data_IF_287369115496
#
_entry.id   IF_287369115496
#
_cell.length_a   1.000
_cell.length_b   1.000
_cell.length_c   1.000
_cell.angle_alpha   90.00
_cell.angle_beta   90.00
_cell.angle_gamma   90.00
#
_symmetry.space_group_name_H-M   'P 1'
#
loop_
_entity.id
_entity.type
_entity.pdbx_description
1 polymer ?
#
# COMPACT_ATOMS: atom_id res chain seq x y z
N UNK A 1 -37.81 29.60 0.48
CA UNK A 1 -37.22 28.56 1.44
C UNK A 1 -38.36 28.40 2.76
N UNK A 2 -39.67 27.17 2.96
CA UNK A 2 -40.21 27.53 3.88
C UNK A 2 -39.07 26.72 5.23
N UNK A 3 -39.32 27.11 6.52
CA UNK A 3 -38.71 25.90 7.64
C UNK A 3 -39.61 25.52 7.93
N UNK A 4 -39.15 24.05 8.55
CA UNK A 4 -39.42 23.15 8.22
C UNK A 4 -39.85 22.79 9.89
N UNK A 5 -39.93 23.24 10.85
CA UNK A 5 -39.87 23.85 12.31
C UNK A 5 -41.01 24.93 12.73
N UNK A 6 -41.25 25.66 11.75
CA UNK A 6 -42.49 27.00 11.97
C UNK A 6 -43.19 27.25 10.93
N UNK A 7 -42.46 26.81 9.42
CA UNK A 7 -43.36 26.77 8.33
C UNK A 7 -43.32 28.05 7.74
N UNK A 8 -42.43 29.23 8.34
CA UNK A 8 -42.54 30.58 8.01
C UNK A 8 -41.81 30.92 6.68
N UNK A 9 -41.56 31.48 6.00
CA UNK A 9 -40.65 32.18 4.79
C UNK A 9 -39.65 33.06 5.05
N UNK A 10 -39.59 33.52 6.24
CA UNK A 10 -38.88 34.63 6.35
C UNK A 10 -37.64 33.81 7.19
N UNK A 11 -36.51 34.14 6.47
CA UNK A 11 -35.31 33.99 6.46
C UNK A 11 -34.35 34.55 6.19
N UNK A 12 -33.07 34.67 7.08
CA UNK A 12 -31.76 35.64 6.87
C UNK A 12 -30.64 34.94 6.39
N UNK A 13 -29.80 35.36 5.56
CA UNK A 13 -28.71 34.63 5.33
C UNK A 13 -27.51 35.55 6.11
N UNK A 14 -26.91 34.10 7.12
CA UNK A 14 -25.50 34.90 7.58
C UNK A 14 -24.27 34.48 6.77
N UNK A 15 -23.79 35.54 6.23
CA UNK A 15 -22.68 35.77 5.90
C UNK A 15 -21.70 35.05 6.22
N UNK A 16 -20.92 35.61 7.53
CA UNK A 16 -19.85 34.82 8.17
C UNK A 16 -19.54 33.52 8.34
N UNK A 17 -20.83 33.07 8.50
CA UNK A 17 -21.15 31.17 9.01
C UNK A 17 -21.76 30.45 7.70
N UNK A 18 -22.21 31.26 6.90
CA UNK A 18 -22.62 30.48 5.58
C UNK A 18 -23.66 29.99 5.83
N UNK A 19 -24.46 29.99 6.64
CA UNK A 19 -25.98 29.55 7.05
C UNK A 19 -27.34 30.47 6.76
N UNK A 20 -28.10 29.80 6.53
CA UNK A 20 -29.80 30.67 6.16
C UNK A 20 -30.17 30.25 7.63
N UNK A 21 -30.37 31.03 8.16
CA UNK A 21 -31.56 31.00 9.62
C UNK A 21 -33.23 31.40 9.59
N UNK A 22 -33.82 30.69 10.18
CA UNK A 22 -35.26 31.13 10.13
C UNK A 22 -35.02 31.95 10.72
N UNK A 23 -35.83 33.82 10.69
CA UNK A 23 -35.99 34.48 11.38
C UNK A 23 -36.78 34.81 12.47
N UNK A 24 -37.88 34.14 12.21
CA UNK A 24 -38.98 33.53 13.74
C UNK A 24 -38.82 32.46 14.54
N UNK A 25 -38.11 31.31 14.43
CA UNK A 25 -37.94 30.52 15.24
C UNK A 25 -36.22 30.25 15.85
N UNK A 26 -35.42 30.51 14.68
CA UNK A 26 -34.28 30.76 15.05
C UNK A 26 -33.46 29.10 14.18
N UNK A 27 -34.03 28.50 13.21
CA UNK A 27 -34.11 26.98 12.88
C UNK A 27 -33.23 26.95 11.68
N UNK A 28 -31.87 26.75 11.88
CA UNK A 28 -30.63 26.59 10.90
C UNK A 28 -31.34 25.78 9.69
N UNK A 29 -31.62 26.09 8.24
CA UNK A 29 -32.48 25.57 7.16
C UNK A 29 -31.15 25.20 6.55
N UNK A 30 -29.99 25.86 6.53
CA UNK A 30 -29.00 25.69 5.48
C UNK A 30 -27.82 25.63 6.04
N UNK A 31 -27.06 24.76 6.30
CA UNK A 31 -25.19 24.93 6.77
C UNK A 31 -24.63 24.55 5.40
N UNK A 32 -23.66 25.64 5.45
CA UNK A 32 -22.51 25.51 5.29
C UNK A 32 -22.45 25.61 3.29
N UNK A 33 -23.17 26.81 2.60
CA UNK A 33 -23.61 27.50 1.16
C UNK A 33 -22.29 27.50 0.82
N UNK A 34 -21.51 27.86 1.98
CA UNK A 34 -20.01 27.31 1.25
C UNK A 34 -19.41 26.16 0.43
N UNK A 35 -20.09 25.11 0.31
CA UNK A 35 -19.38 23.89 -0.60
C UNK A 35 -18.23 24.40 -0.87
N UNK A 36 -17.07 24.03 0.11
CA UNK A 36 -16.03 23.78 -0.31
C UNK A 36 -16.26 22.87 -1.74
N UNK A 37 -15.98 23.45 -2.82
CA UNK A 37 -16.28 23.53 -4.30
C UNK A 37 -14.68 22.71 -4.10
N UNK A 38 -14.39 21.82 -3.62
CA UNK A 38 -13.02 21.20 -3.79
C UNK A 38 -13.52 20.88 -4.77
N UNK A 39 -12.90 21.58 -5.95
CA UNK A 39 -12.68 21.30 -7.00
C UNK A 39 -12.02 20.22 -7.63
N UNK A 40 -12.89 18.72 -8.13
CA UNK A 40 -12.40 17.84 -8.11
C UNK A 40 -11.28 17.77 -9.52
N UNK A 41 -11.25 18.95 -9.90
CA UNK A 41 -9.86 18.40 -10.55
C UNK A 41 -9.08 19.41 -9.65
N UNK A 42 -7.77 18.79 -9.02
CA UNK A 42 -6.77 18.86 -7.74
C UNK A 42 -5.57 19.18 -8.93
N UNK A 43 -5.80 20.66 -8.90
CA UNK A 43 -4.75 21.25 -10.03
C UNK A 43 -3.68 20.82 -9.08
N UNK A 44 -2.65 20.13 -9.95
CA UNK A 44 -1.17 20.01 -9.62
C UNK A 44 -0.64 21.29 -8.79
N UNK A 45 -1.28 22.31 -8.76
CA UNK A 45 -0.99 23.40 -7.73
C UNK A 45 -1.48 23.82 -6.69
N UNK A 46 -2.33 22.84 -6.08
CA UNK A 46 -2.86 22.58 -4.87
C UNK A 46 -2.44 21.72 -4.01
N UNK A 47 -1.03 20.71 -4.86
CA UNK A 47 -0.59 19.62 -4.17
C UNK A 47 0.49 20.36 -3.18
N UNK A 48 0.98 19.35 -2.33
CA UNK A 48 0.70 19.88 -0.67
C UNK A 48 1.56 21.24 -0.07
N UNK A 49 0.12 21.39 0.60
CA UNK A 49 0.77 22.77 1.52
C UNK A 49 1.72 22.33 2.78
N UNK A 50 2.06 21.11 2.75
CA UNK A 50 2.78 20.74 3.70
C UNK A 50 4.25 21.05 3.59
N UNK A 51 4.62 21.83 2.15
CA UNK A 51 6.04 22.70 1.36
C UNK A 51 5.53 23.86 1.96
N UNK A 52 4.24 24.40 1.94
CA UNK A 52 4.02 25.65 1.85
C UNK A 52 3.97 26.51 3.57
N UNK A 53 3.39 25.44 4.50
CA UNK A 53 3.86 25.35 5.91
C UNK A 53 4.36 26.69 6.79
N UNK A 54 5.49 27.31 6.13
CA UNK A 54 5.90 28.05 6.62
C UNK A 54 6.37 29.80 5.40
N UNK A 55 5.50 29.38 4.56
CA UNK A 55 5.02 30.28 3.57
C UNK A 55 4.01 31.40 3.49
N UNK A 56 3.80 32.35 4.09
CA UNK A 56 3.05 33.79 4.27
C UNK A 56 2.79 34.42 3.34
N UNK A 57 2.80 33.14 1.95
CA UNK A 57 2.01 33.94 0.59
C UNK A 57 1.12 33.19 0.05
N UNK A 58 0.24 33.97 -0.85
CA UNK A 58 -1.10 33.23 -1.35
C UNK A 58 -0.21 32.83 -2.22
N UNK A 59 -0.82 31.52 -2.88
CA UNK A 59 -0.46 31.13 -4.05
C UNK A 59 -1.51 31.31 -5.22
N UNK A 60 -0.99 32.02 -6.39
CA UNK A 60 -1.74 32.41 -7.71
C UNK A 60 -2.46 31.15 -8.08
N UNK A 61 -3.88 31.08 -8.45
CA UNK A 61 -4.76 29.38 -8.38
C UNK A 61 -4.33 29.82 -10.06
N UNK A 62 -5.06 28.13 -10.58
CA UNK A 62 -5.11 28.05 -11.99
C UNK A 62 -5.85 28.77 -12.96
N UNK A 63 -6.80 29.25 -11.97
CA UNK A 63 -8.13 30.02 -12.79
C UNK A 63 -8.09 31.56 -13.30
N UNK A 64 -8.37 30.93 -14.82
CA UNK A 64 -7.76 31.87 -15.86
C UNK A 64 -6.38 32.19 -16.58
N UNK A 65 -6.61 32.00 -17.98
CA UNK A 65 -5.43 32.31 -18.78
C UNK A 65 -4.86 32.88 -19.63
N UNK A 66 -5.31 34.30 -18.62
CA UNK A 66 -4.94 35.15 -19.43
C UNK A 66 -2.52 35.78 -19.30
N UNK A 67 -2.32 36.33 -20.10
CA UNK A 67 -1.12 36.69 -19.82
C UNK A 67 -0.89 37.33 -18.79
N UNK A 68 -1.04 37.98 -18.19
CA UNK A 68 -0.73 38.83 -16.71
C UNK A 68 -0.74 37.57 -16.02
N UNK A 69 -1.95 36.91 -15.41
CA UNK A 69 -1.93 35.53 -14.13
C UNK A 69 -0.43 34.71 -14.75
N UNK A 70 -0.36 34.21 -16.19
CA UNK A 70 1.00 33.43 -16.61
C UNK A 70 2.15 34.60 -15.82
N UNK A 71 2.15 35.31 -16.09
CA UNK A 71 3.81 36.48 -15.98
C UNK A 71 3.34 36.34 -14.09
N UNK A 72 2.15 36.47 -13.33
CA UNK A 72 2.32 36.59 -11.84
C UNK A 72 2.70 34.63 -11.61
N UNK A 73 2.40 33.77 -12.25
CA UNK A 73 2.91 32.18 -11.76
C UNK A 73 4.10 32.58 -12.08
N UNK A 74 4.41 33.01 -13.48
CA UNK A 74 6.26 32.59 -13.46
C UNK A 74 6.80 33.95 -12.63
N UNK A 75 6.49 34.63 -12.01
CA UNK A 75 7.48 35.77 -10.84
C UNK A 75 7.42 34.84 -9.82
N UNK A 76 5.73 33.93 -9.15
CA UNK A 76 5.77 33.81 -8.27
C UNK A 76 6.83 32.27 -8.35
N UNK A 77 7.06 31.57 -9.23
CA UNK A 77 7.75 30.15 -9.23
C UNK A 77 9.00 30.96 -9.09
N UNK A 78 9.59 31.89 -9.35
CA UNK A 78 11.28 32.33 -9.74
C UNK A 78 11.41 33.16 -8.29
N UNK A 79 10.45 33.36 -6.81
CA UNK A 79 10.37 33.77 -5.86
C UNK A 79 10.68 32.35 -4.96
N UNK A 80 10.04 31.41 -5.50
CA UNK A 80 10.65 30.23 -4.31
C UNK A 80 11.52 29.74 -4.20
N UNK A 81 12.52 29.33 -3.53
CA UNK A 81 13.66 29.13 -3.93
C UNK A 81 13.54 27.55 -4.01
N UNK A 82 15.26 27.20 -4.94
CA UNK A 82 15.37 25.71 -5.74
C UNK A 82 14.88 24.37 -4.61
N UNK A 83 14.75 24.97 -3.35
CA UNK A 83 14.88 23.38 -2.47
C UNK A 83 13.46 23.43 -2.51
N UNK A 84 12.78 24.72 -2.27
CA UNK A 84 11.47 24.60 -2.04
C UNK A 84 10.27 23.95 -3.08
N UNK A 85 11.18 24.39 -4.17
CA UNK A 85 10.81 23.86 -5.71
C UNK A 85 10.96 22.16 -5.66
N UNK A 86 12.12 21.63 -5.65
CA UNK A 86 12.51 20.22 -5.47
C UNK A 86 11.45 19.85 -4.45
N UNK A 87 11.70 19.99 -3.25
CA UNK A 87 10.55 19.63 -2.06
C UNK A 87 9.06 19.32 -3.11
N UNK A 88 8.50 20.13 -3.59
CA UNK A 88 7.19 20.33 -4.42
C UNK A 88 7.03 19.21 -4.98
N UNK A 89 8.35 19.01 -5.59
CA UNK A 89 8.67 17.87 -7.41
C UNK A 89 7.98 16.34 -6.53
N UNK A 90 9.49 16.36 -5.52
CA UNK A 90 9.25 15.24 -4.57
C UNK A 90 8.17 14.41 -4.11
N UNK A 91 7.33 15.49 -3.63
CA UNK A 91 6.15 14.99 -3.00
C UNK A 91 4.71 14.74 -4.30
N UNK A 92 5.28 15.86 -4.58
CA UNK A 92 3.91 15.32 -6.22
C UNK A 92 4.77 13.97 -7.01
N UNK A 93 6.15 13.35 -7.34
CA UNK A 93 6.21 12.17 -7.23
C UNK A 93 6.10 10.85 -6.43
N UNK A 94 5.86 11.25 -5.37
CA UNK A 94 5.38 10.10 -4.03
C UNK A 94 3.81 9.65 -4.63
N UNK A 95 2.92 11.31 -5.21
CA UNK A 95 1.56 11.24 -5.46
C UNK A 95 1.29 10.35 -6.65
N UNK A 96 2.40 10.50 -7.44
CA UNK A 96 2.20 9.98 -8.67
C UNK A 96 2.61 8.43 -8.52
N UNK A 97 3.37 7.94 -7.61
CA UNK A 97 3.53 6.45 -7.57
C UNK A 97 2.53 6.13 -6.43
N UNK A 98 2.28 6.51 -5.66
CA UNK A 98 1.33 6.25 -4.80
C UNK A 98 -0.24 5.95 -5.09
N UNK A 99 -0.53 6.53 -6.81
CA UNK A 99 -1.93 6.57 -7.55
C UNK A 99 -2.32 4.91 -7.49
N UNK A 100 -1.70 4.13 -8.39
CA UNK A 100 -2.51 2.85 -8.21
C UNK A 100 -2.79 2.17 -7.51
N UNK A 101 -2.18 2.59 -5.87
CA UNK A 101 -2.84 1.77 -4.99
C UNK A 101 -4.20 2.30 -4.09
N UNK A 102 -4.69 3.44 -4.57
CA UNK A 102 -6.12 4.44 -4.08
C UNK A 102 -5.57 4.89 -2.73
N UNK A 103 -5.04 5.10 -2.61
CA UNK A 103 -4.36 5.61 -1.54
C UNK A 103 -4.94 6.81 -0.27
N UNK A 104 -5.31 6.35 0.79
CA UNK A 104 -6.40 7.07 1.83
C UNK A 104 -5.34 8.51 1.74
N UNK A 105 -6.05 9.64 2.59
CA UNK A 105 -4.98 10.79 2.95
C UNK A 105 -3.89 10.25 3.92
N UNK A 106 -3.98 9.59 5.11
CA UNK A 106 -3.06 8.88 6.05
C UNK A 106 -1.70 8.56 5.37
N UNK A 107 -2.11 7.91 3.95
CA UNK A 107 -1.11 7.30 3.20
C UNK A 107 -0.21 8.38 2.77
N UNK A 108 -0.85 9.20 1.85
CA UNK A 108 -0.21 10.33 1.68
C UNK A 108 0.37 11.02 2.48
N UNK A 109 -0.19 12.13 3.19
CA UNK A 109 0.49 12.65 4.36
C UNK A 109 1.84 11.94 5.54
N UNK A 110 1.42 10.77 5.44
CA UNK A 110 2.78 9.92 5.91
C UNK A 110 3.96 9.79 4.88
N UNK A 111 3.56 9.88 3.78
CA UNK A 111 4.72 9.77 2.42
C UNK A 111 5.43 11.22 2.84
N UNK A 112 4.54 11.78 2.92
CA UNK A 112 5.03 13.79 3.00
C UNK A 112 5.77 13.73 4.24
N UNK A 113 4.98 13.36 4.93
CA UNK A 113 6.32 13.68 6.37
C UNK A 113 7.32 13.46 6.37
N UNK A 114 7.57 11.70 5.69
CA UNK A 114 8.82 11.35 5.35
C UNK A 114 9.70 11.90 4.27
N UNK A 115 9.40 12.13 3.62
CA UNK A 115 9.78 13.00 2.49
C UNK A 115 10.47 14.20 2.83
N UNK A 116 9.19 15.19 3.47
CA UNK A 116 9.98 16.25 4.53
C UNK A 116 10.91 16.22 5.31
N UNK A 117 11.01 15.25 6.26
CA UNK A 117 12.10 15.13 7.06
C UNK A 117 13.20 14.52 6.48
N UNK A 118 13.29 13.89 5.50
CA UNK A 118 14.82 13.36 4.96
C UNK A 118 15.00 14.42 3.63
N UNK A 119 14.25 15.56 3.30
CA UNK A 119 14.47 16.19 1.78
C UNK A 119 15.55 17.25 2.53
N UNK A 120 15.91 17.99 3.44
CA UNK A 120 17.28 18.82 4.29
C UNK A 120 18.18 17.47 4.22
N UNK A 121 18.11 16.62 4.48
CA UNK A 121 19.26 15.84 5.09
C UNK A 121 20.22 15.45 3.55
N UNK A 122 21.49 16.47 3.81
CA UNK A 122 22.53 16.68 2.68
C UNK A 122 23.13 15.03 2.20
N UNK A 123 22.67 13.88 2.99
CA UNK A 123 23.04 12.48 2.48
C UNK A 123 22.38 12.01 1.26
N UNK A 124 20.41 12.54 1.43
CA UNK A 124 20.07 12.13 0.30
C UNK A 124 20.14 12.58 -0.74
N UNK A 125 21.22 13.63 -1.48
CA UNK A 125 20.65 14.45 -2.45
C UNK A 125 21.92 13.11 -3.47
N UNK A 126 22.45 11.99 -2.88
CA UNK A 126 23.23 10.95 -3.92
C UNK A 126 22.12 10.58 -4.54
N UNK A 127 20.85 10.49 -4.69
CA UNK A 127 19.70 10.32 -5.17
C UNK A 127 18.56 10.99 -6.19
N UNK A 128 18.11 10.46 -7.02
CA UNK A 128 17.16 11.25 -8.02
C UNK A 128 16.13 11.27 -6.48
N UNK A 129 15.13 12.42 -7.14
CA UNK A 129 13.80 12.35 -6.55
C UNK A 129 13.21 11.26 -6.88
N UNK A 130 12.87 10.49 -7.97
CA UNK A 130 11.94 9.27 -8.05
C UNK A 130 12.65 8.27 -7.08
N UNK A 131 14.35 7.92 -7.22
CA UNK A 131 14.55 7.39 -5.98
C UNK A 131 14.16 7.47 -4.62
N UNK A 132 14.48 8.47 -4.16
CA UNK A 132 13.51 9.19 -3.01
C UNK A 132 12.11 8.51 -2.72
N UNK A 133 11.63 8.86 -3.43
CA UNK A 133 10.48 9.04 -4.00
C UNK A 133 9.92 7.41 -3.76
N UNK A 134 10.43 6.92 -4.44
CA UNK A 134 9.95 5.18 -4.75
C UNK A 134 10.43 4.67 -3.49
N UNK A 135 11.72 4.62 -2.97
CA UNK A 135 12.04 4.38 -1.57
C UNK A 135 11.02 4.86 -0.74
N UNK A 136 11.09 5.65 -0.09
CA UNK A 136 9.72 6.26 1.08
C UNK A 136 7.81 5.54 0.77
N UNK A 137 7.83 5.64 -0.45
CA UNK A 137 6.43 4.95 -1.01
C UNK A 137 6.85 3.92 -0.68
N UNK A 138 7.62 3.16 -1.08
CA UNK A 138 7.76 1.50 -0.72
C UNK A 138 7.53 1.18 1.47
N UNK A 139 8.85 2.13 2.05
CA UNK A 139 8.73 1.61 3.42
C UNK A 139 6.97 2.12 4.02
N UNK A 140 6.44 3.12 3.01
CA UNK A 140 4.60 3.28 3.82
C UNK A 140 4.04 2.24 3.61
N UNK A 141 4.13 1.97 2.42
CA UNK A 141 2.98 0.55 1.66
C UNK A 141 3.33 -0.28 2.77
N UNK A 142 4.96 -0.99 2.82
CA UNK A 142 5.27 -1.73 3.86
C UNK A 142 4.71 -1.71 5.27
N UNK A 143 4.46 -0.58 5.96
CA UNK A 143 4.16 0.12 7.08
C UNK A 143 3.12 -0.26 7.01
N UNK A 144 2.09 0.03 6.31
CA UNK A 144 0.64 -0.78 6.08
C UNK A 144 0.48 -1.49 5.78
N UNK A 145 1.48 -2.80 5.30
CA UNK A 145 1.56 -4.13 5.56
C UNK A 145 0.84 -4.63 3.68
N UNK A 146 0.67 -3.37 3.05
CA UNK A 146 0.48 -3.92 1.61
C UNK A 146 1.93 -4.66 1.02
N UNK A 147 1.60 -5.71 0.33
CA UNK A 147 2.52 -6.56 -0.52
C UNK A 147 2.59 -6.32 -1.46
N UNK A 148 3.79 -5.27 -1.93
CA UNK A 148 4.76 -4.69 -2.39
C UNK A 148 6.10 -5.20 -2.87
N UNK A 149 6.95 -5.26 -3.87
CA UNK A 149 8.24 -5.74 -3.69
C UNK A 149 8.72 -4.30 -4.38
N UNK A 150 10.52 -4.12 -3.93
CA UNK A 150 10.89 -2.98 -4.53
C UNK A 150 11.28 -3.18 -5.99
N UNK A 151 11.49 -4.48 -6.30
CA UNK A 151 11.27 -4.63 -7.50
C UNK A 151 10.08 -4.35 -8.81
N UNK A 152 9.01 -4.68 -8.02
CA UNK A 152 7.61 -4.02 -9.15
C UNK A 152 7.65 -2.84 -8.64
N UNK A 153 7.91 -2.10 -7.47
CA UNK A 153 7.85 -0.53 -7.70
C UNK A 153 8.72 -0.04 -8.53
N UNK A 154 10.23 -0.45 -8.03
CA UNK A 154 11.04 0.00 -9.33
C UNK A 154 10.67 0.23 -10.85
N UNK A 155 9.90 -1.08 -11.46
CA UNK A 155 9.82 -1.10 -12.51
C UNK A 155 8.82 -0.19 -12.82
N UNK A 156 7.58 0.19 -12.19
CA UNK A 156 6.57 0.81 -12.36
C UNK A 156 7.45 1.99 -12.92
N UNK A 157 8.36 3.26 -11.97
CA UNK A 157 8.50 3.93 -12.11
C UNK A 157 9.98 4.37 -12.63
N UNK A 158 10.55 3.05 -13.43
CA UNK A 158 11.46 2.69 -14.47
C UNK A 158 12.77 3.58 -13.47
N UNK A 159 12.80 3.35 -12.25
CA UNK A 159 13.89 3.52 -11.29
C UNK A 159 14.48 2.33 -11.06
N UNK A 160 16.12 2.66 -10.80
CA UNK A 160 17.37 1.53 -10.70
C UNK A 160 17.03 0.96 -9.22
N UNK A 161 16.84 -0.60 -9.27
CA UNK A 161 16.24 -1.53 -8.57
C UNK A 161 17.64 -0.99 -6.96
N UNK A 162 18.23 -1.29 -6.95
CA UNK A 162 19.59 -1.25 -6.45
C UNK A 162 19.68 0.34 -6.07
N UNK A 163 19.65 0.73 -6.61
CA UNK A 163 19.65 2.49 -5.84
C UNK A 163 18.04 2.43 -5.03
N UNK A 164 16.69 2.23 -5.47
CA UNK A 164 15.70 2.38 -4.88
C UNK A 164 16.28 1.24 -3.40
N UNK A 165 17.03 -0.19 -3.34
CA UNK A 165 16.93 -0.46 -2.25
C UNK A 165 17.96 -0.24 -1.33
N UNK A 166 18.80 0.52 -1.97
CA UNK A 166 19.64 1.11 -1.10
C UNK A 166 19.22 2.61 -0.30
N UNK A 167 18.84 3.25 -0.73
CA UNK A 167 17.90 4.52 -0.14
C UNK A 167 16.61 3.82 0.43
N UNK A 168 15.93 3.00 0.26
CA UNK A 168 15.15 2.25 1.37
C UNK A 168 15.74 1.99 2.45
N UNK A 169 16.73 1.00 2.28
CA UNK A 169 17.25 0.93 3.50
C UNK A 169 17.99 2.08 4.74
N UNK A 170 18.53 2.72 3.95
CA UNK A 170 18.68 4.12 4.63
C UNK A 170 18.31 5.17 5.49
N UNK A 171 16.38 5.21 4.87
CA UNK A 171 15.37 6.33 5.28
C UNK A 171 15.08 5.27 6.04
N UNK A 172 14.41 3.49 6.35
CA UNK A 172 14.07 2.65 7.29
C UNK A 172 14.98 3.15 8.44
N UNK A 173 16.28 3.15 8.40
CA UNK A 173 17.22 3.02 9.56
C UNK A 173 16.93 4.42 10.43
N UNK A 174 16.97 5.63 9.39
CA UNK A 174 16.46 7.09 10.22
C UNK A 174 15.02 7.60 10.34
N UNK A 175 14.23 6.31 10.18
CA UNK A 175 12.96 6.53 10.68
C UNK A 175 12.79 5.71 11.92
N UNK A 176 13.75 4.64 12.11
CA UNK A 176 14.16 4.10 13.42
C UNK A 176 13.33 2.57 13.08
N UNK A 177 12.86 1.82 12.14
CA UNK A 177 12.23 0.93 11.74
C UNK A 177 13.08 0.12 10.40
N UNK A 178 14.64 -0.72 10.91
CA UNK A 178 15.18 -1.32 10.15
C UNK A 178 14.54 -2.38 9.72
N UNK A 179 13.72 -3.40 10.26
CA UNK A 179 13.05 -4.52 10.90
C UNK A 179 12.06 -4.39 9.60
N UNK A 180 11.51 -3.58 9.49
CA UNK A 180 10.44 -3.45 8.45
C UNK A 180 10.63 -3.89 7.37
N UNK A 181 11.95 -3.81 6.64
CA UNK A 181 12.29 -4.40 5.30
C UNK A 181 12.35 -5.88 5.20
N UNK A 182 12.31 -6.30 6.55
CA UNK A 182 13.08 -8.08 6.68
C UNK A 182 11.38 -8.55 6.61
N UNK A 183 10.21 -8.04 7.59
CA UNK A 183 9.16 -8.23 7.57
C UNK A 183 8.20 -8.50 6.73
N UNK A 184 7.54 -9.10 6.77
CA UNK A 184 6.33 -9.71 5.55
C UNK A 184 5.13 -10.02 6.41
N UNK A 185 3.96 -9.26 5.72
CA UNK A 185 2.60 -9.21 6.14
C UNK A 185 2.02 -10.52 5.30
N UNK A 186 2.40 -11.21 6.07
CA UNK A 186 2.31 -13.28 5.53
C UNK A 186 0.70 -13.27 4.72
N UNK A 187 -0.01 -12.46 5.49
CA UNK A 187 -2.01 -12.69 5.31
C UNK A 187 -2.03 -12.10 4.11
N UNK A 188 -1.70 -10.81 4.09
CA UNK A 188 -1.81 -9.61 2.55
C UNK A 188 -1.04 -10.34 1.58
N UNK A 189 0.13 -11.30 1.78
CA UNK A 189 0.54 -11.66 0.48
C UNK A 189 0.15 -13.18 0.29
N UNK A 190 -0.64 -14.14 1.18
CA UNK A 190 -1.34 -14.66 1.22
C UNK A 190 -3.04 -14.32 -0.13
N UNK A 191 -2.99 -13.43 0.30
CA UNK A 191 -4.38 -12.97 -0.42
C UNK A 191 -4.23 -12.58 -1.90
N UNK A 192 -3.04 -11.56 -1.82
CA UNK A 192 -2.38 -11.15 -2.99
C UNK A 192 -2.40 -12.42 -4.12
N UNK A 193 -1.35 -13.40 -3.51
CA UNK A 193 -0.66 -14.07 -4.46
C UNK A 193 -2.12 -15.38 -4.61
N UNK A 194 -2.52 -15.69 -3.57
CA UNK A 194 -3.92 -16.43 -3.48
C UNK A 194 -4.87 -15.93 -5.11
N UNK A 195 -5.39 -15.06 -4.79
CA UNK A 195 -5.72 -14.63 -5.45
C UNK A 195 -5.49 -14.42 -7.04
N UNK A 196 -4.30 -13.95 -7.04
CA UNK A 196 -3.41 -14.01 -8.52
C UNK A 196 -3.49 -15.68 -8.96
N UNK A 197 -3.31 -16.31 -8.20
CA UNK A 197 -3.42 -18.25 -8.70
C UNK A 197 -4.69 -18.31 -8.80
N UNK A 198 -5.60 -18.12 -8.14
CA UNK A 198 -7.05 -18.72 -8.37
C UNK A 198 -7.16 -17.40 -9.71
N UNK A 199 -7.22 -16.80 -9.78
CA UNK A 199 -7.89 -15.41 -10.67
C UNK A 199 -6.88 -16.19 -12.63
N UNK A 200 -5.53 -16.79 -12.50
CA UNK A 200 -5.17 -17.16 -13.67
C UNK A 200 -5.46 -18.40 -13.93
N UNK A 201 -5.12 -19.27 -13.09
CA UNK A 201 -5.09 -20.73 -12.81
C UNK A 201 -6.47 -21.37 -12.49
N UNK A 202 -7.31 -21.09 -11.41
CA UNK A 202 -8.57 -21.46 -11.33
C UNK A 202 -9.91 -21.59 -12.37
N UNK A 203 -9.84 -20.81 -13.49
CA UNK A 203 -10.33 -21.29 -14.88
C UNK A 203 -10.46 -22.69 -15.08
N UNK A 204 -9.49 -23.20 -15.39
CA UNK A 204 -9.16 -24.69 -15.37
C UNK A 204 -9.89 -25.45 -14.32
N UNK A 205 -10.43 -25.36 -13.46
CA UNK A 205 -10.76 -25.91 -12.20
C UNK A 205 -12.22 -25.83 -12.07
N UNK A 206 -12.99 -24.86 -12.50
CA UNK A 206 -14.11 -24.16 -12.31
C UNK A 206 -14.57 -24.08 -11.00
N UNK A 207 -13.81 -23.70 -10.63
CA UNK A 207 -13.77 -23.74 -8.31
C UNK A 207 -14.67 -22.42 -8.20
N UNK A 208 -16.06 -23.32 -7.45
CA UNK A 208 -17.01 -21.88 -7.02
C UNK A 208 -16.37 -20.70 -6.04
N UNK A 209 -17.15 -19.56 -6.08
CA UNK A 209 -17.00 -18.68 -4.92
C UNK A 209 -16.36 -19.69 -3.35
N UNK A 210 -16.92 -20.26 -3.25
CA UNK A 210 -16.86 -21.18 -1.94
C UNK A 210 -15.54 -21.58 -1.16
N UNK A 211 -15.27 -22.96 -2.28
CA UNK A 211 -14.14 -23.20 -2.60
C UNK A 211 -12.85 -22.26 -2.96
N UNK A 212 -12.44 -21.30 -3.38
CA UNK A 212 -11.84 -20.40 -3.30
C UNK A 212 -11.76 -19.66 -2.04
N UNK A 213 -12.57 -19.34 -1.50
CA UNK A 213 -12.12 -19.03 -0.12
C UNK A 213 -11.80 -20.11 0.61
N UNK A 214 -12.29 -20.75 0.56
CA UNK A 214 -11.85 -22.01 1.29
C UNK A 214 -10.36 -22.35 1.15
N UNK A 215 -10.05 -22.21 0.20
CA UNK A 215 -8.27 -22.51 -0.19
C UNK A 215 -7.84 -21.71 0.61
N UNK A 216 -7.72 -20.20 0.47
CA UNK A 216 -7.43 -19.00 0.53
C UNK A 216 -7.04 -18.93 2.54
N UNK A 217 -8.31 -19.94 3.16
CA UNK A 217 -8.18 -19.33 4.52
C UNK A 217 -7.44 -20.92 4.84
N UNK A 218 -7.26 -22.00 4.32
CA UNK A 218 -6.36 -22.94 4.38
C UNK A 218 -5.30 -22.63 4.24
N UNK A 219 -4.56 -21.70 2.97
CA UNK A 219 -3.60 -21.89 3.32
C UNK A 219 -3.55 -20.88 4.16
N UNK A 220 -3.95 -19.46 4.80
CA UNK A 220 -3.93 -18.67 5.55
C UNK A 220 -3.24 -19.78 6.75
N UNK A 221 -4.13 -20.51 7.50
CA UNK A 221 -3.53 -21.45 8.45
C UNK A 221 -2.40 -21.76 8.57
N UNK A 222 -2.27 -22.45 7.30
CA UNK A 222 -1.05 -23.19 6.88
C UNK A 222 0.04 -22.48 6.93
N UNK A 223 0.00 -20.80 6.84
CA UNK A 223 1.41 -19.87 6.14
C UNK A 223 1.48 -19.63 7.80
N UNK A 224 0.26 -19.34 8.74
CA UNK A 224 0.20 -18.67 10.26
C UNK A 224 1.76 -19.71 11.12
N UNK A 225 0.86 -21.09 10.43
CA UNK A 225 1.88 -22.40 11.04
C UNK A 225 3.25 -22.65 10.73
N UNK A 226 3.44 -22.20 9.99
CA UNK A 226 5.19 -22.53 9.37
C UNK A 226 5.72 -21.05 9.52
N UNK A 227 5.01 -19.93 9.37
CA UNK A 227 5.42 -18.74 10.14
C UNK A 227 6.20 -18.61 11.23
N UNK A 228 5.36 -19.09 12.01
CA UNK A 228 5.57 -19.82 13.64
C UNK A 228 6.91 -20.47 14.00
N UNK A 229 6.71 -21.95 12.92
CA UNK A 229 8.02 -22.20 13.23
C UNK A 229 9.43 -21.83 12.80
N UNK A 230 9.19 -20.89 11.61
CA UNK A 230 10.39 -20.04 10.94
C UNK A 230 10.61 -18.81 12.08
N UNK A 231 10.12 -18.18 12.60
CA UNK A 231 10.32 -17.30 13.53
C UNK A 231 10.88 -17.30 14.16
N UNK A 232 10.54 -18.23 15.16
CA UNK A 232 11.30 -19.10 16.17
C UNK A 232 12.95 -19.39 16.18
N UNK A 233 13.74 -19.12 14.65
CA UNK A 233 15.03 -19.82 14.55
C UNK A 233 15.51 -18.71 13.72
N UNK A 234 15.38 -17.54 13.84
CA UNK A 234 15.91 -15.94 13.54
C UNK A 234 16.02 -16.38 12.04
N UNK A 235 15.27 -17.19 11.16
CA UNK A 235 14.55 -17.15 9.54
C UNK A 235 14.16 -16.27 9.26
N UNK A 236 14.42 -15.36 8.00
CA UNK A 236 13.27 -14.27 7.32
C UNK A 236 12.40 -15.21 6.11
N UNK A 237 10.95 -15.19 6.77
CA UNK A 237 10.03 -15.40 6.19
C UNK A 237 10.25 -14.90 4.44
N UNK A 238 10.29 -15.66 3.27
CA UNK A 238 10.15 -15.13 1.99
C UNK A 238 9.34 -15.38 1.07
N UNK A 239 9.16 -15.15 0.31
CA UNK A 239 8.45 -15.35 -0.95
C UNK A 239 8.22 -17.13 -1.42
N UNK A 240 9.44 -17.46 -1.67
CA UNK A 240 9.68 -18.83 -1.67
C UNK A 240 8.85 -19.55 -0.25
N UNK A 241 9.26 -19.06 0.44
CA UNK A 241 8.39 -20.14 1.69
C UNK A 241 6.94 -19.79 1.70
N UNK A 242 6.34 -18.87 1.32
CA UNK A 242 5.15 -18.35 0.90
C UNK A 242 4.50 -19.73 -0.25
N UNK A 243 5.35 -19.47 -1.23
CA UNK A 243 4.76 -20.48 -2.60
C UNK A 243 4.96 -22.00 -1.81
N UNK A 244 6.12 -22.50 -0.62
CA UNK A 244 5.56 -23.43 -0.14
C UNK A 244 4.27 -23.73 0.47
N UNK A 245 3.83 -22.83 1.13
CA UNK A 245 2.66 -22.96 1.91
C UNK A 245 1.36 -23.39 1.21
N UNK A 246 1.22 -22.62 -0.08
CA UNK A 246 0.42 -22.96 -1.12
C UNK A 246 0.54 -24.33 -1.71
N UNK A 247 1.95 -25.03 -1.96
CA UNK A 247 1.85 -25.88 -2.19
C UNK A 247 2.14 -27.01 -1.17
N UNK A 248 1.70 -26.86 0.36
CA UNK A 248 1.55 -27.37 1.14
C UNK A 248 -0.10 -27.56 1.47
N UNK A 249 -0.60 -26.60 1.05
CA UNK A 249 -1.84 -26.82 0.99
C UNK A 249 -2.82 -27.44 -0.26
N UNK A 250 -2.18 -27.54 -1.40
CA UNK A 250 -2.49 -28.32 -1.95
C UNK A 250 -2.53 -29.59 -1.78
N UNK A 251 -1.24 -30.31 -1.20
CA UNK A 251 -1.41 -31.16 -1.02
C UNK A 251 -2.20 -32.13 0.30
N UNK A 252 -2.51 -31.12 1.18
CA UNK A 252 -3.23 -31.39 2.41
C UNK A 252 -4.56 -32.00 2.00
N UNK A 253 -5.25 -30.66 0.98
CA UNK A 253 -6.65 -30.52 0.19
C UNK A 253 -6.99 -31.78 -0.73
N UNK A 254 -5.87 -32.28 -1.38
CA UNK A 254 -6.42 -33.62 -2.13
C UNK A 254 -5.93 -34.54 -1.89
N UNK A 255 -5.26 -35.09 -0.65
CA UNK A 255 -6.00 -36.28 0.21
C UNK A 255 -5.52 -37.85 -0.87
N UNK A 256 -4.52 -37.49 -1.69
CA UNK A 256 -3.41 -38.25 -2.26
C UNK A 256 -3.95 -38.23 -4.08
N UNK A 257 -4.77 -37.72 -4.27
CA UNK A 257 -4.95 -37.02 -5.82
C UNK A 257 -3.51 -35.92 -6.56
N UNK A 258 -4.15 -35.26 -7.35
CA UNK A 258 -3.03 -34.41 -8.09
C UNK A 258 -3.58 -33.29 -7.38
N UNK A 259 -2.58 -32.50 -7.36
CA UNK A 259 -2.69 -30.95 -6.75
C UNK A 259 -3.55 -30.52 -7.49
N UNK A 260 -3.90 -29.57 -6.82
CA UNK A 260 -5.07 -28.49 -7.27
C UNK A 260 -4.54 -27.69 -8.60
N UNK A 261 -3.17 -26.82 -8.02
CA UNK A 261 -2.16 -26.08 -8.49
C UNK A 261 -0.57 -27.00 -8.78
N UNK A 262 0.00 -26.67 -9.98
CA UNK A 262 1.23 -26.99 -10.43
C UNK A 262 2.16 -26.22 -9.59
N UNK A 263 2.88 -26.53 -9.64
CA UNK A 263 4.66 -26.22 -8.67
C UNK A 263 5.07 -24.59 -9.93
N UNK A 264 4.79 -24.52 -11.31
CA UNK A 264 4.95 -23.64 -11.88
C UNK A 264 3.94 -22.34 -11.72
N UNK A 265 2.71 -22.77 -12.16
CA UNK A 265 1.81 -22.00 -11.82
C UNK A 265 1.60 -21.37 -9.83
N UNK A 266 1.90 -21.72 -9.00
CA UNK A 266 2.46 -21.38 -7.58
C UNK A 266 3.34 -20.45 -7.76
N UNK A 267 4.77 -20.83 -8.32
CA UNK A 267 5.68 -19.84 -9.06
C UNK A 267 5.89 -18.90 -9.28
N UNK A 268 4.66 -18.78 -10.01
CA UNK A 268 4.63 -17.94 -11.13
C UNK A 268 3.74 -16.83 -10.15
N UNK A 269 2.39 -17.26 -9.75
CA UNK A 269 1.77 -16.43 -8.84
C UNK A 269 2.92 -15.74 -7.53
N UNK A 270 3.76 -16.36 -7.26
CA UNK A 270 4.19 -16.05 -6.06
C UNK A 270 5.07 -14.54 -6.28
N UNK A 271 6.12 -15.11 -7.32
CA UNK A 271 7.41 -14.54 -8.63
C UNK A 271 8.28 -15.00 -7.57
N UNK A 272 8.70 -16.77 -7.91
CA UNK A 272 9.77 -17.23 -7.24
C UNK A 272 10.14 -18.11 -8.34
N UNK A 273 11.28 -18.89 -8.19
CA UNK A 273 11.96 -19.92 -9.37
C UNK A 273 11.22 -21.02 -8.37
N UNK A 274 10.80 -22.24 -9.54
CA UNK A 274 10.84 -23.62 -8.83
C UNK A 274 11.97 -24.32 -7.93
N UNK A 275 13.01 -23.32 -8.46
CA UNK A 275 14.07 -23.95 -8.08
C UNK A 275 13.96 -23.83 -6.36
N UNK A 276 14.28 -22.30 -6.31
CA UNK A 276 13.46 -21.81 -4.84
C UNK A 276 12.37 -22.90 -4.11
N UNK A 277 11.68 -22.97 -4.95
CA UNK A 277 10.48 -23.43 -3.99
C UNK A 277 11.06 -24.93 -3.66
N UNK A 278 11.57 -25.44 -4.32
CA UNK A 278 11.87 -26.76 -4.38
C UNK A 278 12.99 -27.35 -2.84
N UNK A 279 13.86 -26.25 -2.77
CA UNK A 279 14.97 -26.17 -2.06
C UNK A 279 14.28 -25.66 -0.73
N UNK A 280 13.27 -24.61 -0.47
CA UNK A 280 12.67 -24.51 0.83
C UNK A 280 11.59 -25.40 0.77
N UNK A 281 11.06 -26.68 0.08
CA UNK A 281 10.53 -27.46 0.52
C UNK A 281 10.86 -28.92 1.18
N UNK A 282 12.34 -28.60 0.72
CA UNK A 282 13.45 -29.50 1.40
C UNK A 282 13.47 -29.18 2.90
N UNK A 283 13.96 -27.95 2.71
CA UNK A 283 13.96 -27.22 3.83
C UNK A 283 13.07 -27.02 5.34
N UNK A 284 11.52 -27.07 4.51
CA UNK A 284 10.33 -27.02 5.45
C UNK A 284 10.24 -28.82 5.77
N UNK A 285 10.34 -29.91 5.02
CA UNK A 285 10.44 -31.25 5.00
C UNK A 285 11.21 -31.22 6.85
N UNK A 286 12.37 -30.96 6.71
CA UNK A 286 13.54 -31.31 7.78
C UNK A 286 13.05 -30.46 8.72
N UNK A 287 12.38 -29.27 8.96
CA UNK A 287 12.11 -28.37 10.00
C UNK A 287 11.03 -29.44 10.26
N UNK A 288 9.95 -29.46 9.95
CA UNK A 288 8.49 -29.91 9.99
C UNK A 288 8.74 -31.53 10.74
N UNK A 289 10.03 -32.46 10.15
CA UNK A 289 10.44 -33.83 10.87
C UNK A 289 8.82 -34.58 9.71
N UNK A 290 8.69 -34.08 8.61
CA UNK A 290 7.35 -34.95 7.38
C UNK A 290 8.08 -34.95 6.54
N UNK A 291 7.12 -35.73 5.40
CA UNK A 291 7.69 -35.62 3.81
C UNK A 291 6.41 -35.56 3.48
N UNK A 292 6.72 -35.58 1.88
CA UNK A 292 5.50 -35.32 0.59
C UNK A 292 4.38 -36.24 1.09
N UNK A 293 4.73 -37.72 1.36
CA UNK A 293 3.83 -38.79 1.60
C UNK A 293 2.68 -38.68 2.69
N UNK A 294 3.71 -38.26 3.69
CA UNK A 294 2.92 -37.93 4.43
C UNK A 294 1.86 -36.95 4.45
N UNK A 295 2.69 -36.02 4.46
CA UNK A 295 1.35 -34.80 4.19
C UNK A 295 0.03 -34.92 3.14
N UNK A 296 0.11 -35.83 2.00
CA UNK A 296 -0.98 -36.12 1.07
C UNK A 296 -1.70 -36.85 2.09
N UNK A 297 -1.28 -37.83 3.17
CA UNK A 297 -2.51 -38.43 4.18
C UNK A 297 -2.97 -37.67 5.11
N UNK A 298 -2.23 -36.57 5.70
CA UNK A 298 -2.74 -35.59 6.46
C UNK A 298 -3.90 -34.87 6.45
N UNK A 299 -5.30 -34.07 7.00
CA UNK A 299 -5.63 -32.57 7.44
C UNK A 299 -5.06 -31.94 7.61
N UNK A 300 -5.53 -30.99 7.23
CA UNK A 300 -4.93 -29.89 7.40
C UNK A 300 -5.25 -29.27 9.06
N UNK A 301 -5.97 -29.60 10.50
CA UNK A 301 -6.06 -29.81 11.35
C UNK A 301 -4.79 -30.19 12.15
N UNK A 302 -4.66 -31.75 11.68
CA UNK A 302 -3.72 -32.47 12.26
C UNK A 302 -2.33 -32.06 11.86
N UNK A 303 -2.02 -31.61 10.43
CA UNK A 303 -0.59 -31.14 10.35
C UNK A 303 -0.60 -29.74 11.49
N UNK A 304 -1.87 -29.02 11.89
CA UNK A 304 -1.42 -27.78 12.54
C UNK A 304 -1.54 -27.93 13.95
N UNK A 305 -2.42 -29.21 14.23
CA UNK A 305 -1.96 -29.92 15.80
C UNK A 305 -1.09 -30.67 16.12
N UNK A 306 -0.33 -30.89 15.28
CA UNK A 306 0.58 -32.36 15.28
C UNK A 306 1.98 -31.38 16.33
N UNK A 307 2.04 -30.51 16.60
CA UNK A 307 2.95 -28.83 17.07
C UNK A 307 2.58 -29.00 18.90
N UNK A 308 1.93 -29.58 19.07
CA UNK A 308 0.96 -29.36 20.32
C UNK A 308 1.88 -30.42 21.46
N UNK A 309 2.44 -31.38 20.65
CA UNK A 309 3.02 -32.94 21.31
C UNK A 309 4.48 -33.09 20.97
N UNK A 310 5.24 -32.17 20.72
CA UNK A 310 6.89 -32.33 20.49
C UNK A 310 7.58 -31.49 21.73
#
# INVERSE_FOLDING_TARGET
MNCELCSSEASTFNDRLGETVCDDCGYVMVTNIYEETVSQSASLDEMPRVGDRGQLGSNIGYEGNTRLIRSLRKNQRMLKDKATQNMGKGILECNMILSPWLPNNNLKERVHSYYAKFFRDNHTWRWTIGTRATALVYIVLKENGIPITISELSKTNSENRHKVSKAARYFARGIGKPWLLNQMAVHNWVEKCGNTLVYIHGQRYKYGKKEKREFLSDTRIVSDYIYQQIDGRDITFTKSHLACCFWITCLLRTRGKWPEYTQGEICDSCGCSEISLRDNMRFLYDLLKTNKKELKRMQIEQFTAGVRYG
#
